data_IF_863074724844
#
_entry.id   IF_863074724844
#
_cell.length_a   1.000
_cell.length_b   1.000
_cell.length_c   1.000
_cell.angle_alpha   90.00
_cell.angle_beta   90.00
_cell.angle_gamma   90.00
#
_symmetry.space_group_name_H-M   'P 1'
#
loop_
_entity.id
_entity.type
_entity.pdbx_description
1 polymer ?
#
# COMPACT_ATOMS: atom_id res chain seq x y z
N UNK A 1 -1.18 23.90 -23.48
CA UNK A 1 -0.40 22.42 -24.03
C UNK A 1 0.72 22.05 -22.75
N UNK A 2 0.82 23.31 -22.06
CA UNK A 2 2.25 22.88 -21.58
C UNK A 2 1.21 22.86 -20.32
N UNK A 3 0.39 23.54 -19.27
CA UNK A 3 -0.66 23.90 -17.91
C UNK A 3 -0.55 22.58 -18.09
N UNK A 4 -1.77 21.65 -19.12
CA UNK A 4 -2.08 20.77 -19.09
C UNK A 4 -1.46 19.09 -18.86
N UNK A 5 0.47 19.34 -19.00
CA UNK A 5 0.81 18.32 -18.46
C UNK A 5 1.31 18.45 -17.47
N UNK A 6 1.36 20.25 -17.01
CA UNK A 6 1.82 20.00 -15.64
C UNK A 6 0.65 19.88 -14.66
N UNK A 7 -0.61 19.90 -14.56
CA UNK A 7 -1.48 19.49 -14.32
C UNK A 7 -1.63 17.44 -13.97
N UNK A 8 -1.22 17.08 -15.43
CA UNK A 8 -1.23 15.70 -15.51
C UNK A 8 -0.55 14.89 -14.64
N UNK A 9 0.97 15.94 -14.84
CA UNK A 9 2.06 14.89 -13.54
C UNK A 9 1.72 15.19 -12.56
N UNK A 10 1.11 16.17 -11.76
CA UNK A 10 0.55 16.50 -10.24
C UNK A 10 -0.52 15.75 -10.09
N UNK A 11 -1.35 15.51 -10.80
CA UNK A 11 -2.62 14.34 -10.62
C UNK A 11 -2.02 12.65 -10.19
N UNK A 12 -0.60 12.31 -11.58
CA UNK A 12 -0.53 11.09 -11.15
C UNK A 12 0.27 10.93 -9.94
N UNK A 13 0.93 12.03 -9.64
CA UNK A 13 1.90 11.56 -8.30
C UNK A 13 1.32 12.01 -7.21
N UNK A 14 -0.11 12.85 -7.19
CA UNK A 14 -1.03 12.73 -6.06
C UNK A 14 -1.72 11.57 -5.66
N UNK A 15 -1.80 10.83 -6.84
CA UNK A 15 -2.65 9.18 -7.45
C UNK A 15 -1.94 8.21 -6.78
N UNK A 16 -0.46 8.21 -6.86
CA UNK A 16 0.23 7.51 -6.30
C UNK A 16 0.63 7.40 -4.75
N UNK A 17 0.91 8.72 -4.36
CA UNK A 17 0.76 9.29 -2.79
C UNK A 17 -0.60 8.50 -2.25
N UNK A 18 -1.91 9.01 -2.40
CA UNK A 18 -2.72 8.63 -2.37
C UNK A 18 -2.85 6.74 -2.13
N UNK A 19 -2.38 6.10 -3.33
CA UNK A 19 -2.80 4.81 -3.13
C UNK A 19 -1.59 4.04 -1.66
N UNK A 20 -0.52 4.88 -1.51
CA UNK A 20 0.36 4.35 -0.86
C UNK A 20 0.13 4.98 0.34
N UNK A 21 -0.69 5.91 0.38
CA UNK A 21 -1.35 6.55 1.74
C UNK A 21 -2.42 5.03 2.70
N UNK A 22 -3.43 4.78 1.39
CA UNK A 22 -4.18 3.83 1.73
C UNK A 22 -3.74 2.68 1.93
N UNK A 23 -2.68 2.23 1.39
CA UNK A 23 -1.61 0.81 1.54
C UNK A 23 -1.55 0.91 3.22
N UNK A 24 -0.90 1.92 3.35
CA UNK A 24 -0.27 1.67 4.64
C UNK A 24 -1.54 2.42 5.84
N UNK A 25 -2.12 2.79 6.08
CA UNK A 25 -3.80 2.94 6.21
C UNK A 25 -4.42 1.71 6.84
N UNK A 26 -4.32 0.83 5.70
CA UNK A 26 -5.03 -0.15 5.71
C UNK A 26 -4.52 -1.31 6.66
N UNK A 27 -2.87 -1.27 6.62
CA UNK A 27 -2.18 -1.97 7.59
C UNK A 27 -2.09 -1.42 8.80
N UNK A 28 -2.29 0.07 9.11
CA UNK A 28 -2.30 0.43 10.35
C UNK A 28 -3.78 0.08 11.21
N UNK A 29 -4.60 0.04 9.98
CA UNK A 29 -6.50 -0.34 10.93
C UNK A 29 -6.72 -1.82 11.29
N UNK A 30 -5.25 -2.48 10.67
CA UNK A 30 -5.67 -4.42 10.60
C UNK A 30 -4.32 -4.16 12.03
N UNK A 31 -3.73 -3.56 11.97
CA UNK A 31 -2.48 -3.95 13.35
C UNK A 31 -3.41 -3.13 14.89
N UNK A 32 -4.09 -2.18 14.50
CA UNK A 32 -4.91 -1.74 15.42
C UNK A 32 -6.37 -2.12 16.50
N UNK A 33 -6.77 -3.10 15.21
CA UNK A 33 -7.56 -4.41 15.52
C UNK A 33 -7.63 -5.02 16.96
N UNK A 34 -8.65 -5.03 17.48
CA UNK A 34 -8.35 -5.92 19.05
C UNK A 34 -8.11 -7.30 18.61
N UNK A 35 -8.04 -8.35 17.28
CA UNK A 35 -7.43 -9.46 17.71
C UNK A 35 -5.51 -9.40 17.55
N UNK A 36 -5.16 -8.05 17.14
CA UNK A 36 -3.68 -7.64 16.83
C UNK A 36 -3.05 -6.24 17.81
N UNK A 37 -4.10 -6.49 18.51
CA UNK A 37 -3.48 -4.94 18.95
C UNK A 37 -2.28 -4.71 20.52
N UNK A 38 -2.22 -6.06 20.92
CA UNK A 38 -1.21 -6.82 21.95
C UNK A 38 0.29 -7.36 21.58
N UNK A 39 -0.04 -7.45 19.80
CA UNK A 39 1.13 -8.04 18.88
C UNK A 39 2.24 -6.91 18.96
N UNK A 40 3.02 -6.90 18.92
CA UNK A 40 4.65 -5.96 18.96
C UNK A 40 5.23 -6.20 17.58
N UNK A 41 5.13 -7.23 16.87
CA UNK A 41 5.98 -7.51 15.68
C UNK A 41 4.85 -8.54 14.89
N UNK A 42 4.94 -8.41 13.87
CA UNK A 42 4.39 -9.64 12.71
C UNK A 42 5.52 -9.95 11.64
N UNK A 43 5.26 -11.15 11.52
CA UNK A 43 6.15 -11.57 10.66
C UNK A 43 6.35 -11.61 8.97
N UNK A 44 7.18 -11.78 8.12
CA UNK A 44 6.89 -11.21 6.66
C UNK A 44 5.86 -11.96 6.22
N UNK A 45 5.54 -13.33 6.93
CA UNK A 45 4.03 -14.00 5.81
C UNK A 45 2.85 -13.43 6.37
N UNK A 46 2.71 -12.84 7.75
CA UNK A 46 1.65 -12.24 8.37
C UNK A 46 1.24 -10.96 7.52
N UNK A 47 2.75 -9.96 7.38
CA UNK A 47 2.47 -8.90 6.26
C UNK A 47 2.06 -8.92 4.83
N UNK A 48 2.64 -10.82 4.50
CA UNK A 48 2.27 -10.97 3.24
C UNK A 48 0.56 -11.11 3.09
N UNK A 49 -0.13 -11.68 4.06
CA UNK A 49 -1.33 -11.70 4.54
C UNK A 49 -2.44 -10.67 4.49
N UNK A 50 -1.52 -9.64 4.93
CA UNK A 50 -2.35 -8.45 4.68
C UNK A 50 -2.29 -7.47 3.75
N UNK A 51 -1.53 -7.36 2.93
CA UNK A 51 -1.31 -7.17 1.44
C UNK A 51 -2.38 -8.22 0.39
N UNK A 52 -2.04 -8.83 0.71
CA UNK A 52 -3.11 -9.76 0.27
C UNK A 52 -4.74 -9.49 0.27
N UNK A 53 -5.24 -9.64 1.29
CA UNK A 53 -6.19 -8.69 2.16
C UNK A 53 -6.61 -7.41 1.14
N UNK A 54 -5.45 -6.79 1.56
CA UNK A 54 -5.56 -4.95 0.86
C UNK A 54 -6.22 -5.39 -0.23
N UNK A 55 -5.03 -6.10 -1.33
CA UNK A 55 -5.18 -6.62 -2.80
C UNK A 55 -6.77 -7.06 -3.06
N UNK A 56 -7.40 -7.86 -2.10
CA UNK A 56 -8.60 -8.59 -1.97
C UNK A 56 -9.81 -7.59 -1.55
N UNK A 57 -9.34 -6.54 -1.33
CA UNK A 57 -10.65 -5.69 -0.50
C UNK A 57 -11.83 -5.27 -1.77
N UNK A 58 -11.74 -5.49 -3.25
CA UNK A 58 -12.62 -5.12 -3.97
C UNK A 58 -13.39 -6.35 -4.23
N UNK A 59 -13.07 -7.60 -3.77
CA UNK A 59 -13.92 -8.67 -4.21
C UNK A 59 -15.27 -9.10 -3.89
N UNK A 60 -15.38 -8.69 -2.89
CA UNK A 60 -16.85 -8.51 -2.89
C UNK A 60 -17.54 -7.79 -3.89
N UNK A 61 -17.05 -6.78 -4.48
CA UNK A 61 -17.80 -5.92 -5.28
C UNK A 61 -17.84 -6.87 -6.92
N UNK A 62 -16.58 -7.14 -6.65
CA UNK A 62 -16.55 -8.07 -8.24
C UNK A 62 -17.06 -9.33 -8.34
N UNK A 63 -17.68 -10.07 -7.19
CA UNK A 63 -18.44 -11.06 -6.87
C UNK A 63 -19.93 -10.30 -7.39
N UNK A 64 -20.61 -9.18 -6.32
CA UNK A 64 -21.63 -8.83 -7.00
C UNK A 64 -21.83 -8.69 -8.73
N UNK A 65 -20.57 -8.51 -9.08
CA UNK A 65 -21.17 -7.63 -10.46
C UNK A 65 -21.03 -9.24 -10.97
N UNK A 66 -20.43 -10.09 -11.08
CA UNK A 66 -20.64 -11.99 -11.23
C UNK A 66 -21.74 -12.32 -10.97
N UNK A 67 -22.37 -12.10 -10.16
CA UNK A 67 -23.81 -12.55 -9.58
C UNK A 67 -24.77 -12.00 -10.68
N UNK A 68 -24.72 -10.70 -10.58
CA UNK A 68 -25.55 -9.58 -11.76
C UNK A 68 -25.32 -9.73 -13.29
N UNK A 69 -24.51 -10.56 -13.45
CA UNK A 69 -24.41 -11.04 -15.34
C UNK A 69 -24.88 -12.31 -15.48
N UNK A 70 -25.89 -11.80 -16.69
CA UNK A 70 -26.72 -12.64 -17.05
C UNK A 70 -25.90 -13.12 -18.93
N UNK A 71 -25.49 -14.15 -18.67
CA UNK A 71 -24.73 -14.86 -20.25
C UNK A 71 -24.67 -13.71 -21.70
N UNK A 72 -25.62 -13.14 -21.59
CA UNK A 72 -25.90 -11.95 -22.44
C UNK A 72 -25.04 -10.58 -22.86
N UNK A 73 -25.04 -10.00 -21.18
CA UNK A 73 -24.57 -8.84 -20.85
C UNK A 73 -23.40 -8.69 -20.86
N UNK A 74 -22.71 -8.00 -21.91
CA UNK A 74 -21.29 -7.22 -21.43
C UNK A 74 -20.83 -6.87 -20.24
N UNK A 75 -19.62 -7.42 -19.89
CA UNK A 75 -18.92 -6.59 -18.99
C UNK A 75 -18.79 -5.38 -18.54
N UNK A 76 -19.54 -4.85 -17.24
CA UNK A 76 -19.43 -2.93 -17.45
C UNK A 76 -18.03 -2.68 -17.33
N UNK A 77 -17.72 -1.38 -17.49
CA UNK A 77 -16.48 -0.94 -17.56
C UNK A 77 -15.78 -0.70 -16.28
N UNK A 78 -16.30 -0.36 -15.12
CA UNK A 78 -16.48 -0.51 -13.78
C UNK A 78 -15.64 -1.83 -13.39
N UNK A 79 -16.09 -2.87 -13.68
CA UNK A 79 -16.26 -4.18 -13.33
C UNK A 79 -14.22 -4.74 -13.97
N UNK A 80 -14.56 -4.18 -15.31
CA UNK A 80 -12.78 -4.10 -16.71
C UNK A 80 -11.87 -3.12 -15.32
N UNK A 81 -12.53 -2.05 -14.60
CA UNK A 81 -11.38 -1.54 -14.33
C UNK A 81 -10.67 -2.37 -13.28
N UNK A 82 -11.56 -2.55 -12.01
CA UNK A 82 -11.30 -3.07 -10.92
C UNK A 82 -10.67 -4.64 -11.23
N UNK A 83 -11.11 -5.41 -11.97
CA UNK A 83 -10.09 -6.52 -12.46
C UNK A 83 -8.94 -6.27 -13.06
N UNK A 84 -8.52 -5.12 -13.73
CA UNK A 84 -7.37 -4.59 -14.14
C UNK A 84 -6.45 -3.68 -12.86
N UNK A 85 -6.92 -3.29 -12.04
CA UNK A 85 -6.36 -3.01 -11.39
C UNK A 85 -6.12 -4.05 -10.25
N UNK A 86 -7.16 -4.81 -9.65
CA UNK A 86 -6.31 -5.92 -9.17
C UNK A 86 -5.01 -7.22 -9.84
N UNK A 87 -5.45 -7.23 -10.63
CA UNK A 87 -4.28 -7.71 -11.45
C UNK A 87 -3.02 -7.37 -11.62
N UNK A 88 -2.85 -5.51 -11.64
CA UNK A 88 -1.45 -4.67 -11.34
C UNK A 88 -1.47 -4.61 -9.98
N UNK A 89 -2.01 -5.09 -9.26
CA UNK A 89 -1.63 -4.80 -7.78
C UNK A 89 -1.00 -6.28 -7.60
N UNK A 90 -1.77 -7.23 -7.71
CA UNK A 90 -1.00 -8.85 -7.58
C UNK A 90 -0.10 -9.19 -8.48
N UNK A 91 0.68 -8.78 -9.55
CA UNK A 91 1.46 -8.48 -10.33
C UNK A 91 2.51 -7.58 -9.53
N UNK A 92 2.30 -6.67 -8.99
CA UNK A 92 3.16 -5.73 -7.91
C UNK A 92 3.55 -6.94 -7.00
N UNK A 93 2.65 -7.09 -6.14
CA UNK A 93 2.72 -8.52 -5.61
C UNK A 93 3.64 -9.74 -5.51
N UNK A 94 3.56 -9.98 -6.74
CA UNK A 94 4.93 -11.29 -7.35
C UNK A 94 5.91 -10.31 -6.97
N UNK A 95 6.20 -9.23 -7.65
CA UNK A 95 7.81 -8.79 -7.55
C UNK A 95 8.21 -8.31 -6.35
N UNK A 96 7.47 -7.62 -5.36
CA UNK A 96 8.01 -7.11 -4.24
C UNK A 96 6.88 -6.00 -4.08
N UNK A 97 6.02 -5.91 -3.07
CA UNK A 97 4.53 -4.96 -3.05
C UNK A 97 5.84 -4.30 -2.23
N UNK A 98 5.66 -2.83 -1.95
CA UNK A 98 5.97 -1.94 -1.13
C UNK A 98 5.30 -1.75 -0.01
N UNK A 99 5.97 -2.03 1.27
CA UNK A 99 4.95 -1.62 2.48
C UNK A 99 5.73 -1.53 4.06
N UNK A 100 5.21 -0.87 4.74
CA UNK A 100 5.99 -0.66 5.98
C UNK A 100 6.57 -1.76 6.33
N UNK A 101 7.96 -1.74 7.22
CA UNK A 101 8.05 -2.79 7.85
C UNK A 101 7.30 -3.42 9.15
N UNK A 102 7.01 -4.09 9.33
CA UNK A 102 6.10 -5.20 10.41
C UNK A 102 7.15 -5.84 11.40
N UNK A 103 8.16 -6.41 11.26
CA UNK A 103 9.10 -7.10 11.99
C UNK A 103 9.70 -6.48 13.20
N UNK A 104 9.74 -4.88 13.33
CA UNK A 104 10.35 -4.39 13.59
C UNK A 104 9.30 -3.48 14.84
N UNK A 105 9.75 -3.77 16.16
CA UNK A 105 8.65 -3.33 16.90
C UNK A 105 8.81 -1.90 16.87
N UNK A 106 9.63 -1.09 16.74
CA UNK A 106 9.52 0.45 16.77
C UNK A 106 8.80 0.81 15.57
N UNK A 107 9.09 0.18 14.25
CA UNK A 107 8.26 0.76 13.42
C UNK A 107 6.81 0.59 13.06
N UNK A 108 6.31 -0.55 14.27
CA UNK A 108 5.21 -1.04 14.64
C UNK A 108 4.30 0.16 15.54
N UNK A 109 4.88 0.28 16.49
CA UNK A 109 4.56 1.45 17.62
C UNK A 109 4.43 2.90 16.54
N UNK A 110 5.34 3.25 16.07
CA UNK A 110 5.38 4.37 15.10
C UNK A 110 4.24 4.41 14.17
N UNK A 111 3.82 3.20 13.35
CA UNK A 111 2.63 3.29 12.79
C UNK A 111 1.23 3.12 13.14
N UNK A 112 1.55 2.56 14.26
CA UNK A 112 0.36 2.53 15.61
C UNK A 112 -0.10 4.07 15.95
N UNK A 113 0.89 5.18 16.18
CA UNK A 113 0.83 6.68 16.61
C UNK A 113 0.62 7.29 15.51
N UNK A 114 0.64 7.14 14.05
CA UNK A 114 0.70 7.72 12.99
C UNK A 114 -0.61 8.26 12.81
N UNK A 115 -0.62 9.52 12.39
CA UNK A 115 -2.18 10.32 11.97
C UNK A 115 -2.66 10.42 10.88
N UNK A 116 -1.97 9.95 10.01
CA UNK A 116 -2.92 9.71 8.58
C UNK A 116 -1.78 11.02 7.27
N UNK A 117 -0.91 11.18 7.95
CA UNK A 117 0.06 12.43 7.44
C UNK A 117 0.70 12.35 6.29
N UNK A 118 0.96 12.69 5.09
CA UNK A 118 1.85 12.09 3.88
C UNK A 118 3.24 12.30 4.60
N UNK A 119 3.46 13.55 5.06
CA UNK A 119 4.92 14.04 5.78
C UNK A 119 5.68 12.91 6.24
N UNK A 120 4.85 12.06 7.73
CA UNK A 120 5.67 11.18 8.25
C UNK A 120 5.55 9.46 6.89
N UNK A 121 5.11 9.61 5.82
CA UNK A 121 4.94 8.87 5.40
C UNK A 121 6.80 8.11 4.80
N UNK A 122 7.44 9.42 4.95
CA UNK A 122 9.11 9.60 4.28
C UNK A 122 9.75 8.95 5.27
N UNK A 123 9.10 8.53 6.84
CA UNK A 123 10.04 8.08 7.70
C UNK A 123 9.90 6.79 7.96
N UNK A 124 8.44 5.90 7.42
CA UNK A 124 8.38 4.81 7.58
C UNK A 124 9.77 3.61 6.86
N UNK A 125 10.06 2.95 7.98
CA UNK A 125 10.96 2.06 7.12
C UNK A 125 9.98 1.20 6.07
N UNK A 126 10.45 1.46 4.76
CA UNK A 126 9.43 0.53 3.59
C UNK A 126 10.21 -0.32 3.27
N UNK A 127 9.82 -1.22 3.48
CA UNK A 127 10.39 -2.96 2.33
C UNK A 127 9.68 -3.28 1.76
N UNK A 128 10.33 -3.86 0.56
CA UNK A 128 9.15 -4.85 -0.38
C UNK A 128 9.38 -6.16 -0.04
N UNK A 129 7.93 -6.77 -0.36
CA UNK A 129 7.52 -8.08 0.50
C UNK A 129 6.63 -8.94 -0.71
N UNK A 130 7.42 -10.29 -0.86
CA UNK A 130 6.81 -10.82 -2.24
C UNK A 130 5.30 -11.87 -1.58
N UNK A 131 4.70 -12.30 -2.39
CA UNK A 131 3.60 -13.23 -2.34
C UNK A 131 4.31 -14.80 -1.89
N UNK A 132 5.85 -14.92 -1.57
CA UNK A 132 5.59 -16.47 -0.58
C UNK A 132 6.32 -15.49 1.57
N UNK A 133 5.94 -14.21 1.07
CA UNK A 133 6.00 -13.47 2.53
C UNK A 133 7.69 -13.85 2.87
N UNK A 134 8.45 -13.47 1.95
CA UNK A 134 9.81 -13.16 1.74
C UNK A 134 10.21 -11.60 1.47
N UNK A 135 10.95 -10.86 1.95
CA UNK A 135 11.87 -9.63 1.86
C UNK A 135 12.49 -9.71 0.57
N UNK A 136 12.08 -8.76 -0.96
CA UNK A 136 12.85 -9.08 -1.71
C UNK A 136 14.06 -8.04 -1.65
N UNK A 137 15.07 -8.13 -1.70
CA UNK A 137 16.48 -7.41 -1.38
C UNK A 137 16.88 -7.29 -2.99
N UNK A 138 16.92 -5.87 -3.58
CA UNK A 138 17.56 -5.77 -5.08
C UNK A 138 16.35 -4.29 -5.95
N UNK A 139 15.48 -4.76 -5.48
CA UNK A 139 14.83 -3.48 -6.30
C UNK A 139 14.74 -2.21 -5.76
N UNK A 140 16.28 -1.44 -6.63
CA UNK A 140 16.59 -0.09 -6.38
C UNK A 140 15.32 1.19 -6.12
N UNK A 141 14.77 1.42 -4.84
CA UNK A 141 14.21 2.78 -3.73
C UNK A 141 15.50 2.98 -2.81
N UNK A 142 16.56 3.77 -2.87
CA UNK A 142 16.96 3.84 -1.42
C UNK A 142 16.09 4.49 -0.35
N UNK A 143 15.90 3.87 0.08
CA UNK A 143 15.31 4.68 2.09
C UNK A 143 16.42 5.79 1.83
N UNK A 144 15.98 7.00 1.64
CA UNK A 144 17.02 8.33 2.42
C UNK A 144 16.43 8.48 3.64
N UNK A 145 16.56 7.73 4.62
CA UNK A 145 15.78 8.48 6.23
C UNK A 145 17.27 8.91 6.64
N UNK A 146 17.01 10.28 6.97
CA UNK A 146 18.26 11.16 7.33
C UNK A 146 19.18 11.48 6.92
N UNK A 147 19.28 12.66 6.34
CA UNK A 147 20.75 13.38 6.66
C UNK A 147 19.55 14.70 7.65
N UNK A 148 19.34 14.88 8.30
CA UNK A 148 19.54 16.02 9.23
C UNK A 148 20.95 16.34 9.58
N UNK A 149 20.89 17.37 8.76
CA UNK A 149 22.05 18.56 9.60
C UNK A 149 21.15 19.71 9.83
N UNK A 150 21.45 20.03 11.03
CA UNK A 150 21.43 20.87 12.19
C UNK A 150 21.57 22.19 11.93
N UNK A 151 21.16 23.28 12.64
CA UNK A 151 21.99 24.52 12.62
C UNK A 151 21.78 25.78 11.20
N UNK A 152 21.79 26.71 11.33
CA UNK A 152 21.43 27.85 12.26
C UNK A 152 20.82 28.96 11.86
N UNK A 153 19.93 29.30 13.46
CA UNK A 153 19.34 30.71 12.94
C UNK A 153 20.20 32.07 13.01
N UNK A 154 20.19 32.71 11.88
CA UNK A 154 20.61 34.11 11.88
C UNK A 154 19.91 34.98 11.24
#
# INVERSE_FOLDING_TARGET
>A
MRESKVQEKKRAHNEKRSNELARVKFIQDVIKSDSFKDKKNFSYEEAAVFIEQFINRDDPELEQFKKKQRSNRPTPNRQLLLEQKKKLEMEEFKKGFLCPDLADEQSVVFLRNWNGTFGAMSTFKMIRINNEGKQVVGGHNKFTGSENNEIEMA
#
